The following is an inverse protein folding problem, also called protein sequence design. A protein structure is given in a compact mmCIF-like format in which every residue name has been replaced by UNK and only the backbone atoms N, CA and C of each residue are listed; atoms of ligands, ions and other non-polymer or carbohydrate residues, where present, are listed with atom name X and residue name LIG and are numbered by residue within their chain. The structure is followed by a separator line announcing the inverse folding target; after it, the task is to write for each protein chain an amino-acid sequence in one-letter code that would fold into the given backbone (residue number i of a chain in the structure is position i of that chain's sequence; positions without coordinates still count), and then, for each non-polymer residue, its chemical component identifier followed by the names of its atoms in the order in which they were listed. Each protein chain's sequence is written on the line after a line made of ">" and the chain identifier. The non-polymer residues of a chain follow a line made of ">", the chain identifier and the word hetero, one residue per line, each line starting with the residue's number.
data_IF_431519129431
#
_entry.id   IF_431519129431
#
_cell.length_a   1.000
_cell.length_b   1.000
_cell.length_c   1.000
_cell.angle_alpha   90.00
_cell.angle_beta   90.00
_cell.angle_gamma   90.00
#
_symmetry.space_group_name_H-M   'P 1'
#
loop_
_entity.id
_entity.type
_entity.pdbx_description
1 polymer ?
#
# COMPACT_ATOMS: atom_id res chain seq x y z
N UNK A 1 -19.87 -1.96 -0.17
CA UNK A 1 -18.77 -0.90 -1.82
C UNK A 1 -17.78 -2.11 -2.53
N UNK A 2 -17.94 -1.62 -3.48
CA UNK A 2 -16.95 -3.14 -4.39
C UNK A 2 -15.89 -3.14 -4.01
N UNK A 3 -14.75 -4.32 -3.81
CA UNK A 3 -13.41 -4.70 -3.38
C UNK A 3 -12.97 -3.54 -4.52
N UNK A 4 -13.16 -3.86 -6.02
CA UNK A 4 -12.21 -2.48 -6.74
C UNK A 4 -12.25 -1.41 -6.34
N UNK A 5 -13.35 -0.50 -5.56
CA UNK A 5 -12.85 0.90 -5.59
C UNK A 5 -12.23 1.07 -4.48
N UNK A 6 -12.30 -0.40 -3.27
CA UNK A 6 -11.06 -0.72 -2.30
C UNK A 6 -9.77 -0.41 -3.09
N UNK A 7 -9.48 -1.14 -4.08
CA UNK A 7 -8.03 -1.34 -4.25
C UNK A 7 -7.62 -0.16 -4.81
N UNK A 8 -8.72 0.73 -6.03
CA UNK A 8 -8.50 1.82 -6.22
C UNK A 8 -7.65 2.61 -5.35
N UNK A 9 -8.59 2.98 -4.50
CA UNK A 9 -7.95 4.17 -3.01
C UNK A 9 -6.72 3.64 -2.81
N UNK A 10 -6.56 2.55 -2.32
CA UNK A 10 -5.12 1.55 -1.57
C UNK A 10 -3.92 2.29 -2.58
N UNK A 11 -4.16 2.04 -3.73
CA UNK A 11 -3.12 2.64 -5.08
C UNK A 11 -3.32 3.57 -4.84
N UNK A 12 -3.77 4.71 -4.71
CA UNK A 12 -3.57 6.17 -4.81
C UNK A 12 -3.27 6.61 -3.55
N UNK A 13 -3.29 6.49 -2.38
CA UNK A 13 -2.65 6.22 -0.88
C UNK A 13 -1.33 6.24 -0.84
N UNK A 14 -1.12 4.73 -1.37
CA UNK A 14 0.14 4.21 -1.63
C UNK A 14 1.63 4.79 -2.71
N UNK A 15 0.90 5.50 -3.56
CA UNK A 15 1.35 6.66 -4.58
C UNK A 15 1.68 8.21 -3.60
N UNK A 16 0.50 8.39 -3.07
CA UNK A 16 0.84 9.62 -2.23
C UNK A 16 2.22 9.23 -1.63
N UNK A 17 2.48 8.29 -0.60
CA UNK A 17 3.14 8.05 0.10
C UNK A 17 4.58 7.53 -0.40
N UNK A 18 5.22 7.80 -1.37
CA UNK A 18 6.15 7.44 -2.47
C UNK A 18 7.43 8.37 -1.64
N UNK A 19 8.41 7.62 -1.01
CA UNK A 19 9.68 8.08 -0.44
C UNK A 19 10.72 8.10 -1.58
N UNK A 20 11.07 9.29 -2.61
CA UNK A 20 12.20 8.82 -3.57
C UNK A 20 13.52 8.18 -2.92
N UNK A 21 13.61 8.52 -1.37
CA UNK A 21 14.67 8.32 -0.62
C UNK A 21 15.02 6.60 -0.93
N UNK A 22 13.70 6.16 0.20
CA UNK A 22 13.51 4.81 0.50
C UNK A 22 13.63 3.94 -1.33
N UNK A 23 12.92 4.56 -2.02
CA UNK A 23 12.89 4.02 -3.23
C UNK A 23 14.40 3.86 -3.72
N UNK A 24 15.36 4.55 -3.49
CA UNK A 24 16.60 4.87 -3.89
C UNK A 24 17.80 3.96 -3.20
N UNK A 25 17.44 3.95 -2.17
CA UNK A 25 17.97 2.91 -0.89
C UNK A 25 17.93 1.67 -1.28
N UNK A 26 16.23 1.41 -1.37
CA UNK A 26 16.28 -0.39 -1.73
C UNK A 26 16.81 -0.58 -2.98
N UNK A 27 16.58 0.29 -4.67
CA UNK A 27 17.41 -0.13 -5.15
C UNK A 27 18.79 0.08 -4.99
N UNK A 28 19.23 0.17 -4.30
CA UNK A 28 20.67 0.21 -3.40
C UNK A 28 20.91 -1.34 -2.75
N UNK A 29 19.91 -1.43 -2.25
CA UNK A 29 20.22 -2.60 -1.03
C UNK A 29 19.82 -4.01 -1.81
N UNK A 30 19.13 -4.07 -2.67
CA UNK A 30 18.98 -4.93 -3.71
C UNK A 30 19.59 -5.12 -4.79
N UNK A 31 20.33 -6.36 -5.22
CA UNK A 31 21.52 -6.58 -6.17
C UNK A 31 20.75 -6.70 -7.45
N UNK A 32 19.11 -6.84 -7.55
CA UNK A 32 18.58 -7.15 -8.79
C UNK A 32 17.50 -5.92 -8.58
N UNK A 33 17.07 -5.38 -9.84
CA UNK A 33 16.45 -4.53 -10.26
C UNK A 33 14.96 -4.91 -9.51
N UNK A 34 14.56 -4.18 -8.17
CA UNK A 34 12.90 -5.05 -7.72
C UNK A 34 12.30 -3.52 -8.22
N UNK A 35 10.56 -3.96 -8.48
CA UNK A 35 9.41 -3.22 -8.42
C UNK A 35 9.47 -2.51 -6.95
N UNK A 36 9.46 -1.61 -6.47
CA UNK A 36 9.22 -1.07 -5.08
C UNK A 36 8.88 0.02 -5.16
N UNK A 37 7.73 0.62 -4.33
CA UNK A 37 6.67 2.33 -4.39
C UNK A 37 7.61 3.10 -3.76
N UNK A 38 8.81 2.20 -2.90
CA UNK A 38 9.81 3.26 -1.97
C UNK A 38 8.44 3.73 -0.72
N UNK A 39 7.78 2.88 -0.15
CA UNK A 39 7.04 3.51 1.01
C UNK A 39 7.48 3.29 2.05
N UNK A 40 7.29 3.98 3.16
CA UNK A 40 7.48 3.28 4.41
C UNK A 40 6.52 2.01 5.26
N UNK A 41 7.55 1.41 5.98
CA UNK A 41 6.72 0.01 6.25
C UNK A 41 5.60 0.31 7.48
N UNK A 42 5.86 1.83 8.31
CA UNK A 42 4.58 2.46 9.00
C UNK A 42 3.24 2.76 8.06
N UNK A 43 3.62 3.49 7.59
CA UNK A 43 2.50 3.87 6.50
C UNK A 43 1.77 2.51 5.87
N UNK A 44 2.38 1.69 5.26
CA UNK A 44 1.79 0.85 4.63
C UNK A 44 0.98 -0.25 5.64
N UNK A 45 1.65 -0.75 6.85
CA UNK A 45 0.88 -1.11 7.74
C UNK A 45 -0.59 -0.24 8.75
N UNK A 46 -0.47 1.09 8.61
CA UNK A 46 -1.49 1.62 8.26
C UNK A 46 -3.12 1.15 8.01
N UNK A 47 -2.23 1.59 6.20
CA UNK A 47 -3.01 1.28 5.28
C UNK A 47 -3.74 -0.20 5.06
N UNK A 48 -2.45 -1.20 5.42
CA UNK A 48 -3.41 -2.66 5.56
C UNK A 48 -4.39 -2.82 6.58
N UNK A 49 -4.18 -2.31 7.82
CA UNK A 49 -5.59 -2.12 8.98
C UNK A 49 -6.68 -1.48 8.63
N UNK A 50 -6.88 -0.18 7.72
CA UNK A 50 -7.57 0.28 7.46
C UNK A 50 -8.53 -0.13 6.42
N UNK A 51 -7.88 -0.93 5.25
CA UNK A 51 -8.68 -1.32 3.98
C UNK A 51 -9.01 -2.66 4.55
N UNK A 52 -8.58 -3.61 5.24
CA UNK A 52 -8.71 -4.82 5.76
C UNK A 52 -9.84 -4.90 6.61
N UNK A 53 -9.84 -4.22 7.37
CA UNK A 53 -11.23 -3.52 8.38
C UNK A 53 -12.35 -3.04 7.36
N UNK A 54 -12.19 -2.50 6.53
CA UNK A 54 -13.12 -2.27 5.75
C UNK A 54 -13.51 -3.21 5.14
N UNK A 55 -12.77 -3.99 4.39
CA UNK A 55 -13.43 -5.40 3.81
C UNK A 55 -14.35 -6.15 3.89
N UNK A 56 -13.87 -6.50 5.65
CA UNK A 56 -14.66 -7.34 6.58
C UNK A 56 -15.36 -6.83 6.78
N UNK A 57 -15.72 -5.54 7.20
CA UNK A 57 -17.18 -5.14 7.37
C UNK A 57 -18.31 -4.85 5.91
N UNK A 58 -17.81 -4.99 5.00
CA UNK A 58 -18.86 -5.42 4.06
C UNK A 58 -18.80 -6.63 3.28
N UNK A 59 -18.26 -7.51 4.34
CA UNK A 59 -18.17 -9.24 4.05
C UNK A 59 -19.23 -9.66 5.49
N UNK A 60 -19.51 -8.97 6.48
CA UNK A 60 -20.08 -9.23 7.54
C UNK A 60 -21.78 -8.70 6.99
N UNK A 61 -21.94 -7.83 6.57
CA UNK A 61 -23.21 -7.14 5.82
C UNK A 61 -23.83 -7.92 4.85
N UNK A 62 -23.22 -9.14 3.96
CA UNK A 62 -23.91 -9.57 3.01
C UNK A 62 -24.29 -11.42 3.94
#
# INVERSE_FOLDING_TARGET
>A
MNNFEILKKLRVELKAGIDRKIKKDNQRFFKEKILCYGVRTPLVRRLSKKYFQEILRGTLEK
#
